data_IF_223535832610
#
_entry.id   IF_223535832610
#
_cell.length_a   1.000
_cell.length_b   1.000
_cell.length_c   1.000
_cell.angle_alpha   90.00
_cell.angle_beta   90.00
_cell.angle_gamma   90.00
#
_symmetry.space_group_name_H-M   'P 1'
#
loop_
_entity.id
_entity.type
_entity.pdbx_description
1 polymer ?
#
# COMPACT_ATOMS: atom_id res chain seq x y z
N UNK A 1 12.59 2.70 -4.75
CA UNK A 1 11.60 3.06 -4.04
C UNK A 1 10.83 3.23 -3.02
N UNK A 2 10.15 1.53 -3.04
CA UNK A 2 9.29 1.84 -1.54
C UNK A 2 9.69 1.36 -0.30
N UNK A 3 11.06 1.38 -0.29
CA UNK A 3 11.85 0.90 0.78
C UNK A 3 11.94 2.64 1.11
N UNK A 4 12.23 3.61 0.58
CA UNK A 4 12.42 4.75 0.57
C UNK A 4 11.34 5.59 1.35
N UNK A 5 9.97 4.86 0.69
CA UNK A 5 8.89 5.78 1.62
C UNK A 5 8.49 4.87 2.43
N UNK A 6 8.60 3.49 2.87
CA UNK A 6 8.42 3.23 4.26
C UNK A 6 9.55 3.90 4.92
N UNK A 7 11.13 4.40 4.77
CA UNK A 7 11.56 5.03 5.75
C UNK A 7 10.96 6.35 5.88
N UNK A 8 10.99 7.12 4.60
CA UNK A 8 10.27 8.26 4.87
C UNK A 8 9.09 8.77 5.86
N UNK A 9 7.77 7.59 5.47
CA UNK A 9 6.72 7.37 6.50
C UNK A 9 7.34 7.32 8.17
N UNK A 10 8.44 6.70 8.34
CA UNK A 10 8.73 5.97 9.72
C UNK A 10 9.47 7.13 10.07
N UNK A 11 10.56 7.94 9.78
CA UNK A 11 11.09 9.44 9.97
C UNK A 11 9.96 10.58 10.81
N UNK A 12 8.99 10.45 9.77
CA UNK A 12 7.69 11.43 9.74
C UNK A 12 6.52 11.04 10.84
N UNK A 13 6.85 9.91 11.85
CA UNK A 13 6.36 9.21 12.56
C UNK A 13 4.98 8.49 12.29
N UNK A 14 4.50 8.55 10.97
CA UNK A 14 3.08 7.74 10.12
C UNK A 14 3.11 6.68 10.70
N UNK A 15 1.52 6.54 11.16
CA UNK A 15 1.57 5.12 11.56
C UNK A 15 1.21 4.31 10.35
N UNK A 16 0.47 4.54 9.13
CA UNK A 16 0.41 3.59 8.33
C UNK A 16 0.67 4.46 6.99
N UNK A 17 0.52 3.79 6.01
CA UNK A 17 0.53 3.96 4.11
C UNK A 17 -0.35 3.05 3.99
N UNK A 18 -1.22 4.06 2.75
CA UNK A 18 -1.96 3.04 2.04
C UNK A 18 -1.49 3.46 0.50
N UNK A 19 -1.88 2.34 0.07
CA UNK A 19 -1.75 2.45 -1.75
C UNK A 19 -3.25 1.68 -2.34
N UNK A 20 -3.56 2.25 -3.38
CA UNK A 20 -4.38 1.56 -4.45
C UNK A 20 -3.61 0.99 -5.30
N UNK A 21 -4.15 0.20 -6.40
CA UNK A 21 -3.52 -0.77 -7.10
C UNK A 21 -4.70 -1.47 -7.91
N UNK A 22 -4.30 -2.39 -9.15
CA UNK A 22 -4.75 -3.14 -9.50
C UNK A 22 -4.74 -4.51 -9.88
N UNK A 23 -5.48 -5.66 -9.27
CA UNK A 23 -5.18 -7.24 -9.05
C UNK A 23 -4.52 -7.84 -10.47
N UNK A 24 -4.72 -6.63 -11.84
CA UNK A 24 -3.62 -7.19 -12.91
C UNK A 24 -2.60 -7.27 -12.83
N UNK A 25 -1.72 -6.09 -12.07
CA UNK A 25 -0.25 -5.83 -12.09
C UNK A 25 0.03 -6.78 -10.77
N UNK A 26 0.26 -7.93 -11.47
CA UNK A 26 0.67 -9.47 -10.06
C UNK A 26 2.09 -8.82 -9.83
N UNK A 27 2.80 -8.28 -10.27
CA UNK A 27 4.26 -8.46 -9.77
C UNK A 27 4.45 -6.99 -9.28
N UNK A 28 3.33 -6.05 -9.55
CA UNK A 28 3.65 -5.07 -8.24
C UNK A 28 3.11 -5.56 -6.72
N UNK A 29 1.86 -6.52 -6.85
CA UNK A 29 1.35 -6.66 -5.78
C UNK A 29 2.28 -8.09 -5.50
N UNK A 30 2.89 -8.57 -5.90
CA UNK A 30 3.80 -9.14 -5.19
C UNK A 30 5.35 -8.45 -4.77
N UNK A 31 5.59 -7.76 -4.94
CA UNK A 31 6.85 -6.58 -4.58
C UNK A 31 6.28 -5.80 -3.12
N UNK A 32 4.77 -5.76 -3.25
CA UNK A 32 4.07 -4.80 -1.84
C UNK A 32 4.13 -5.94 -1.18
N UNK A 33 3.78 -7.07 -1.16
CA UNK A 33 3.44 -7.93 -0.04
C UNK A 33 5.15 -8.57 0.42
N UNK A 34 6.44 -8.70 -0.30
CA UNK A 34 7.54 -8.77 0.30
C UNK A 34 7.82 -7.78 1.22
N UNK A 35 7.21 -6.04 1.00
CA UNK A 35 7.01 -4.92 2.19
C UNK A 35 6.25 -5.19 3.09
N UNK A 36 5.99 -5.84 3.46
CA UNK A 36 4.74 -6.27 4.52
C UNK A 36 3.34 -5.42 4.39
N UNK A 37 3.31 -5.02 3.07
CA UNK A 37 1.55 -4.26 2.50
C UNK A 37 0.72 -6.14 2.25
N UNK A 38 -0.44 -5.32 3.21
CA UNK A 38 -1.67 -6.41 3.17
C UNK A 38 -2.83 -5.72 2.44
N UNK A 39 -3.46 -6.54 1.71
CA UNK A 39 -4.80 -5.93 1.23
C UNK A 39 -5.91 -5.95 2.40
N UNK A 40 -6.20 -4.93 1.90
CA UNK A 40 -7.38 -4.37 3.08
C UNK A 40 -8.65 -4.29 2.18
N UNK A 41 -9.91 -4.03 2.59
CA UNK A 41 -11.50 -4.31 1.97
C UNK A 41 -11.34 -2.75 1.74
N UNK A 42 -11.79 -2.22 0.47
CA UNK A 42 -11.58 -1.10 -0.42
C UNK A 42 -13.12 -0.92 -0.47
N UNK A 43 -13.34 0.60 -0.13
CA UNK A 43 -14.47 1.35 0.15
C UNK A 43 -15.35 1.34 -0.77
N UNK A 44 -16.70 1.02 -1.23
CA UNK A 44 -17.53 0.81 -1.94
C UNK A 44 -17.25 1.95 -2.93
N UNK A 45 -17.50 2.70 -2.25
CA UNK A 45 -16.63 4.15 -3.51
C UNK A 45 -15.30 4.49 -3.74
N UNK A 46 -14.43 3.53 -4.19
CA UNK A 46 -13.33 4.11 -4.24
C UNK A 46 -13.13 5.51 -5.39
N UNK A 47 -12.13 6.16 -4.81
CA UNK A 47 -12.61 7.59 -5.59
C UNK A 47 -11.25 7.35 -6.97
N UNK A 48 -10.71 6.28 -7.44
CA UNK A 48 -9.74 5.89 -8.38
C UNK A 48 -10.70 4.75 -8.87
N UNK A 49 -11.09 4.73 -10.40
CA UNK A 49 -11.57 4.11 -11.28
C UNK A 49 -10.48 2.97 -11.69
N UNK A 50 -9.44 3.12 -11.70
CA UNK A 50 -8.20 2.08 -12.17
C UNK A 50 -7.68 1.13 -11.20
N UNK A 51 -8.13 1.10 -9.66
CA UNK A 51 -7.35 0.94 -8.94
C UNK A 51 -8.56 -0.07 -7.92
N UNK A 52 -8.70 -1.54 -7.99
CA UNK A 52 -9.65 -2.45 -7.64
C UNK A 52 -9.13 -2.83 -6.28
N UNK A 53 -7.85 -3.42 -5.77
CA UNK A 53 -7.19 -3.33 -4.58
C UNK A 53 -6.64 -1.97 -3.39
N UNK A 54 -6.97 -2.19 -2.38
CA UNK A 54 -6.23 -1.01 -1.89
C UNK A 54 -5.31 -2.11 -0.63
N UNK A 55 -3.90 -1.64 -0.14
CA UNK A 55 -3.63 -2.74 0.35
C UNK A 55 -2.74 -1.34 1.32
N UNK A 56 -2.24 -1.76 2.80
CA UNK A 56 -1.71 -1.28 3.74
C UNK A 56 -0.68 -1.68 4.58
N UNK A 57 0.47 -0.68 4.78
CA UNK A 57 1.25 -1.38 5.61
C UNK A 57 1.41 -0.39 6.63
N UNK A 58 1.07 -1.19 8.00
CA UNK A 58 1.69 -0.18 9.40
C UNK A 58 3.31 0.18 9.60
N UNK A 59 3.23 1.13 10.32
CA UNK A 59 4.56 1.34 10.57
C UNK A 59 4.73 1.86 11.81
N UNK A 60 6.04 0.58 12.46
CA UNK A 60 5.87 0.41 13.66
C UNK A 60 7.37 1.81 13.65
N UNK A 61 7.05 2.19 15.17
CA UNK A 61 8.27 3.25 15.48
C UNK A 61 9.47 3.20 15.83
#
# INVERSE_FOLDING_TARGET
>A
MIQFIISFGKKNNWKEIFLYSNTKLKNSIHLYNKYGFRKIDIEKKSPYLRGNIKMKVLLET
#
